data_IF_143385036739
#
_entry.id   IF_143385036739
#
_cell.length_a   1.000
_cell.length_b   1.000
_cell.length_c   1.000
_cell.angle_alpha   90.00
_cell.angle_beta   90.00
_cell.angle_gamma   90.00
#
_symmetry.space_group_name_H-M   'P 1'
#
loop_
_entity.id
_entity.type
_entity.pdbx_description
1 polymer ?
#
# COMPACT_ATOMS: atom_id res chain seq x y z
N UNK A 1 -48.13 12.60 23.76
CA UNK A 1 -46.87 12.96 22.93
C UNK A 1 -45.74 12.19 24.14
N UNK A 2 -45.29 10.84 23.76
CA UNK A 2 -44.54 10.12 24.60
C UNK A 2 -43.38 11.03 25.04
N UNK A 3 -43.02 10.50 26.39
CA UNK A 3 -41.87 10.88 27.01
C UNK A 3 -40.23 10.83 26.41
N UNK A 4 -40.63 9.46 25.54
CA UNK A 4 -39.37 8.94 24.88
C UNK A 4 -38.62 8.79 23.95
N UNK A 5 -39.28 9.62 22.62
CA UNK A 5 -39.53 10.09 21.49
C UNK A 5 -40.10 10.63 20.85
N UNK A 6 -39.92 12.48 20.19
CA UNK A 6 -40.30 13.27 19.46
C UNK A 6 -41.02 12.47 18.29
N UNK A 7 -40.95 11.71 17.99
CA UNK A 7 -41.26 10.81 16.54
C UNK A 7 -42.18 9.77 16.66
N UNK A 8 -42.72 9.45 18.04
CA UNK A 8 -43.52 8.78 18.27
C UNK A 8 -45.13 8.88 17.95
N UNK A 9 -45.77 7.94 16.97
CA UNK A 9 -47.30 8.61 16.46
C UNK A 9 -48.38 7.91 17.40
N UNK A 10 -47.98 7.48 18.53
CA UNK A 10 -48.74 6.96 19.78
C UNK A 10 -48.99 8.04 20.50
N UNK A 11 -50.75 8.27 20.62
CA UNK A 11 -51.36 8.99 21.46
C UNK A 11 -51.54 7.94 23.01
N UNK A 12 -51.25 8.78 24.11
CA UNK A 12 -51.62 8.50 25.94
C UNK A 12 -51.66 7.62 26.28
N UNK A 13 -50.75 6.95 26.75
CA UNK A 13 -50.40 6.31 27.82
C UNK A 13 -50.32 4.65 26.81
N UNK A 14 -50.49 4.30 26.05
CA UNK A 14 -50.24 3.16 25.17
C UNK A 14 -48.94 3.26 24.02
N UNK A 15 -47.84 3.77 24.39
CA UNK A 15 -46.83 3.25 23.45
C UNK A 15 -46.37 1.95 23.59
N UNK A 16 -46.22 0.77 23.00
CA UNK A 16 -45.18 -0.32 22.65
C UNK A 16 -43.88 -0.19 22.51
N UNK A 17 -43.30 1.37 22.73
CA UNK A 17 -41.94 1.52 22.86
C UNK A 17 -41.12 0.72 23.60
N UNK A 18 -41.02 -0.60 23.53
CA UNK A 18 -40.29 -1.45 24.17
C UNK A 18 -38.47 -0.63 25.25
N UNK A 19 -38.44 -0.46 25.93
CA UNK A 19 -36.93 -0.56 26.23
C UNK A 19 -36.02 -1.67 26.11
N UNK A 20 -35.55 -0.82 24.82
CA UNK A 20 -34.50 -2.12 24.32
C UNK A 20 -33.41 -0.95 25.01
N UNK A 21 -32.77 -1.80 25.31
CA UNK A 21 -31.42 -1.95 26.39
C UNK A 21 -30.34 -1.65 25.04
N UNK A 22 -30.32 -0.81 23.93
CA UNK A 22 -29.15 -0.55 23.16
C UNK A 22 -28.47 0.68 24.23
N UNK A 23 -27.39 0.53 25.27
CA UNK A 23 -26.51 0.78 25.78
C UNK A 23 -25.57 1.39 24.69
N UNK A 24 -25.82 2.52 23.90
CA UNK A 24 -24.94 3.52 23.88
C UNK A 24 -24.29 3.70 25.31
N UNK A 25 -23.06 3.35 24.72
CA UNK A 25 -22.13 3.74 25.80
C UNK A 25 -21.76 5.64 25.73
N UNK A 26 -22.56 5.95 25.89
CA UNK A 26 -21.89 7.37 26.74
C UNK A 26 -21.50 7.39 28.40
N UNK A 27 -20.61 7.45 28.20
CA UNK A 27 -19.88 7.35 29.45
C UNK A 27 -20.81 8.50 30.34
N UNK A 28 -21.66 8.13 31.12
CA UNK A 28 -22.07 8.78 32.26
C UNK A 28 -21.39 9.63 33.26
N UNK A 29 -21.00 11.04 33.31
CA UNK A 29 -20.32 11.18 34.23
C UNK A 29 -20.58 10.99 36.15
N UNK A 30 -20.12 9.60 36.37
CA UNK A 30 -20.38 9.37 37.86
C UNK A 30 -20.40 10.55 39.01
N UNK A 31 -21.57 10.93 38.96
CA UNK A 31 -21.74 11.89 40.33
C UNK A 31 -20.86 11.87 41.59
N UNK A 32 -19.93 12.66 41.34
CA UNK A 32 -19.02 12.60 42.79
C UNK A 32 -20.51 12.85 43.73
N UNK A 33 -20.39 12.81 44.95
CA UNK A 33 -20.67 12.88 46.07
C UNK A 33 -20.36 14.26 46.42
N UNK A 34 -21.23 15.38 46.22
CA UNK A 34 -20.42 16.55 47.22
C UNK A 34 -20.06 15.92 48.81
N UNK A 35 -18.79 15.23 48.91
CA UNK A 35 -18.95 15.18 50.61
C UNK A 35 -18.31 16.31 51.11
N UNK A 36 -18.50 17.13 52.07
CA UNK A 36 -17.94 18.08 52.90
C UNK A 36 -16.70 17.35 53.41
N UNK A 37 -15.39 16.90 52.55
CA UNK A 37 -14.35 16.93 53.07
C UNK A 37 -13.44 17.64 53.90
N UNK A 38 -13.06 17.82 55.23
CA UNK A 38 -12.10 18.83 55.59
C UNK A 38 -10.49 17.84 54.72
N UNK A 39 -9.95 18.80 54.48
CA UNK A 39 -8.14 18.78 53.24
C UNK A 39 -7.47 17.38 53.49
N UNK A 40 -7.47 16.82 54.47
CA UNK A 40 -7.16 15.61 54.80
C UNK A 40 -7.71 14.61 54.20
N UNK A 41 -8.41 14.44 54.17
CA UNK A 41 -9.69 13.38 53.44
C UNK A 41 -9.40 13.11 52.07
N UNK A 42 -9.44 14.54 51.26
CA UNK A 42 -9.04 14.49 49.45
C UNK A 42 -8.06 14.04 49.07
N UNK A 43 -6.73 14.07 49.74
CA UNK A 43 -5.39 13.49 50.05
C UNK A 43 -5.25 12.32 50.12
N UNK A 44 -5.73 12.11 50.80
CA UNK A 44 -6.08 10.33 51.08
C UNK A 44 -6.84 9.41 49.90
N UNK A 45 -8.20 10.48 49.31
CA UNK A 45 -8.86 9.71 48.35
C UNK A 45 -7.82 9.61 46.84
N UNK A 46 -6.95 10.87 46.84
CA UNK A 46 -6.27 10.89 45.85
C UNK A 46 -4.79 10.22 45.56
N UNK A 47 -4.41 9.48 46.91
CA UNK A 47 -3.09 8.94 46.42
C UNK A 47 -3.60 7.08 46.32
N UNK A 48 -5.30 6.93 47.14
CA UNK A 48 -5.45 5.47 46.54
C UNK A 48 -6.19 5.52 45.24
N UNK A 49 -6.58 6.57 44.34
CA UNK A 49 -6.65 6.87 43.37
C UNK A 49 -5.48 6.52 42.59
N UNK A 50 -4.61 7.19 42.81
CA UNK A 50 -2.95 6.82 42.33
C UNK A 50 -2.72 5.76 42.21
N UNK A 51 -2.60 5.07 43.74
CA UNK A 51 -2.31 3.81 43.70
C UNK A 51 -2.88 2.55 42.98
N UNK A 52 -4.31 2.97 43.00
CA UNK A 52 -5.05 2.28 41.83
C UNK A 52 -4.60 2.27 40.51
N UNK A 53 -4.37 2.94 39.37
CA UNK A 53 -3.77 3.41 38.34
C UNK A 53 -2.15 3.02 38.38
N UNK A 54 -1.43 2.87 38.99
CA UNK A 54 -0.32 1.82 38.98
C UNK A 54 -0.28 0.47 38.92
N UNK A 55 -1.43 -0.15 40.18
CA UNK A 55 -1.41 -1.41 40.04
C UNK A 55 -2.11 -2.14 38.57
N UNK A 56 -3.11 -0.81 38.04
CA UNK A 56 -3.51 -1.04 36.35
C UNK A 56 -2.61 -1.03 35.78
N UNK A 57 -1.25 -0.32 35.65
CA UNK A 57 -0.32 -0.15 34.92
C UNK A 57 0.96 -1.32 34.63
N UNK A 58 1.05 -1.49 36.17
CA UNK A 58 1.56 -2.98 36.27
C UNK A 58 1.10 -4.09 35.49
N UNK A 59 -0.34 -4.51 35.67
CA UNK A 59 -0.71 -5.38 35.30
C UNK A 59 -1.20 -5.56 33.60
N UNK A 60 -0.82 -4.11 33.09
CA UNK A 60 -0.87 -4.37 31.20
C UNK A 60 0.48 -4.52 31.49
N UNK A 61 1.58 -3.94 31.88
CA UNK A 61 2.83 -3.97 31.44
C UNK A 61 3.05 -5.74 31.64
N UNK A 62 2.52 -6.71 32.56
CA UNK A 62 2.67 -7.92 32.78
C UNK A 62 1.87 -8.61 31.50
N UNK A 63 0.43 -7.72 31.13
CA UNK A 63 0.24 -8.65 30.11
C UNK A 63 0.67 -8.37 28.78
N UNK A 64 1.47 -7.17 28.58
CA UNK A 64 1.90 -6.94 27.29
C UNK A 64 3.30 -7.87 27.33
N UNK A 65 3.96 -8.26 28.05
CA UNK A 65 5.08 -9.01 28.55
C UNK A 65 4.70 -10.84 27.73
N UNK A 66 3.71 -11.05 28.68
CA UNK A 66 3.26 -12.40 28.68
C UNK A 66 1.99 -12.48 26.77
N UNK A 67 2.53 -11.54 26.17
CA UNK A 67 1.61 -11.66 24.82
C UNK A 67 2.62 -11.27 24.21
N UNK A 68 4.20 -10.30 24.50
CA UNK A 68 5.63 -10.51 23.37
C UNK A 68 5.74 -11.75 23.68
N UNK A 69 6.21 -12.52 24.77
CA UNK A 69 6.49 -13.60 25.08
C UNK A 69 5.80 -14.92 23.95
N UNK A 70 4.46 -14.68 23.88
CA UNK A 70 3.48 -15.83 22.94
C UNK A 70 4.01 -15.59 21.13
N UNK A 71 4.00 -14.59 21.42
CA UNK A 71 4.50 -13.67 19.60
C UNK A 71 5.51 -14.48 19.36
N UNK A 72 6.80 -14.14 20.70
CA UNK A 72 7.96 -14.75 19.72
C UNK A 72 8.00 -16.35 20.19
N UNK A 73 7.07 -16.95 20.91
CA UNK A 73 7.01 -18.45 20.84
C UNK A 73 6.65 -19.08 19.53
N UNK A 74 5.81 -18.33 19.25
CA UNK A 74 5.13 -18.67 17.64
C UNK A 74 5.88 -18.11 16.78
N UNK A 75 6.71 -17.23 16.39
CA UNK A 75 7.77 -16.78 15.53
C UNK A 75 8.71 -17.69 15.71
N UNK A 76 9.41 -18.48 16.79
CA UNK A 76 9.90 -19.34 16.83
C UNK A 76 9.50 -20.75 16.26
N UNK A 77 8.80 -21.38 16.27
CA UNK A 77 7.96 -22.38 16.37
C UNK A 77 7.73 -22.89 14.71
N UNK A 78 7.46 -21.38 13.83
CA UNK A 78 7.80 -21.38 12.64
C UNK A 78 9.01 -21.26 12.03
N UNK A 79 10.51 -21.44 12.90
CA UNK A 79 11.16 -21.18 12.72
C UNK A 79 11.85 -22.97 12.78
N UNK A 80 11.84 -23.65 13.04
CA UNK A 80 12.36 -24.96 13.49
C UNK A 80 12.09 -26.03 12.62
N UNK A 81 11.32 -25.97 11.78
CA UNK A 81 10.65 -27.18 10.16
C UNK A 81 11.70 -26.43 9.27
N UNK A 82 12.57 -25.60 9.10
CA UNK A 82 13.37 -25.27 8.24
C UNK A 82 14.78 -24.72 7.99
N UNK A 83 15.22 -25.62 9.07
CA UNK A 83 16.91 -26.20 8.88
C UNK A 83 17.46 -26.95 8.69
N UNK A 84 17.92 -26.99 7.18
CA UNK A 84 18.72 -28.19 6.18
C UNK A 84 19.52 -27.24 5.36
N UNK A 85 20.46 -27.02 6.27
CA UNK A 85 21.89 -26.69 5.61
C UNK A 85 22.58 -26.03 4.31
N UNK A 86 22.64 -24.58 4.26
CA UNK A 86 24.08 -23.87 3.28
C UNK A 86 23.62 -23.53 2.25
N UNK A 87 24.21 -22.26 1.50
CA UNK A 87 24.72 -21.73 1.95
C UNK A 87 24.43 -20.02 2.31
N UNK A 88 25.32 -19.21 2.50
CA UNK A 88 24.44 -17.36 2.70
C UNK A 88 23.89 -17.18 1.21
N UNK A 89 22.64 -17.34 1.00
CA UNK A 89 22.50 -17.13 -0.39
C UNK A 89 21.22 -15.89 -0.75
N UNK A 90 21.41 -15.30 -1.25
CA UNK A 90 20.16 -14.10 -1.58
C UNK A 90 18.36 -13.83 -1.11
N UNK A 91 18.29 -15.02 -0.53
CA UNK A 91 16.84 -15.22 -0.19
C UNK A 91 15.69 -14.65 -0.16
N UNK A 92 16.04 -13.24 0.18
CA UNK A 92 15.41 -12.02 0.31
C UNK A 92 14.74 -10.86 -0.79
N UNK A 93 15.50 -11.62 -2.23
CA UNK A 93 15.12 -10.76 -3.52
C UNK A 93 14.42 -11.81 -4.56
N UNK A 94 12.96 -10.71 -4.41
CA UNK A 94 12.13 -11.70 -5.62
C UNK A 94 12.79 -11.28 -7.09
N UNK A 95 12.75 -12.10 -7.69
CA UNK A 95 12.87 -12.12 -9.13
C UNK A 95 11.82 -11.80 -9.79
N UNK A 96 11.77 -11.42 -11.47
CA UNK A 96 10.65 -11.58 -11.99
C UNK A 96 9.46 -12.81 -12.11
N UNK A 97 10.48 -13.65 -12.37
CA UNK A 97 10.30 -14.98 -12.69
C UNK A 97 9.21 -15.36 -11.80
N UNK A 98 9.77 -15.17 -10.42
CA UNK A 98 8.93 -15.50 -8.85
C UNK A 98 7.52 -14.75 -8.80
N UNK A 99 7.61 -13.52 -9.34
CA UNK A 99 6.73 -12.12 -9.24
C UNK A 99 5.57 -13.01 -10.36
N UNK A 100 6.13 -13.54 -11.59
CA UNK A 100 5.30 -13.84 -12.47
C UNK A 100 4.33 -15.29 -12.27
N UNK A 101 5.26 -16.17 -11.54
CA UNK A 101 4.59 -17.18 -10.67
C UNK A 101 3.04 -16.88 -9.92
N UNK A 102 3.95 -16.11 -8.97
CA UNK A 102 2.70 -15.63 -7.77
C UNK A 102 1.88 -14.59 -8.88
N UNK A 103 1.89 -14.09 -10.02
CA UNK A 103 0.49 -13.30 -10.43
C UNK A 103 -0.38 -14.42 -11.32
N UNK A 104 0.41 -15.30 -11.84
CA UNK A 104 -0.30 -15.87 -13.09
C UNK A 104 -0.21 -17.89 -12.45
N UNK A 105 0.40 -18.01 -11.41
CA UNK A 105 0.43 -19.79 -10.94
C UNK A 105 1.47 -19.95 -11.63
N UNK A 106 0.62 -21.90 -12.32
CA UNK A 106 1.61 -22.49 -13.08
C UNK A 106 1.45 -22.17 -14.70
N UNK A 107 0.40 -21.09 -14.82
CA UNK A 107 0.17 -21.16 -16.19
C UNK A 107 1.44 -20.01 -17.06
N UNK A 108 1.90 -20.62 -17.65
CA UNK A 108 3.25 -20.22 -18.55
C UNK A 108 2.51 -20.18 -20.23
N UNK A 109 1.39 -20.82 -20.10
CA UNK A 109 1.34 -20.45 -22.03
C UNK A 109 0.29 -19.31 -22.32
N UNK A 110 1.07 -18.58 -22.66
CA UNK A 110 0.57 -17.30 -23.37
C UNK A 110 0.42 -16.85 -24.34
N UNK A 111 -0.33 -16.96 -25.36
CA UNK A 111 -0.93 -16.28 -26.51
C UNK A 111 -0.26 -14.95 -27.38
N UNK A 112 -0.21 -14.15 -26.35
CA UNK A 112 -0.39 -12.51 -26.48
C UNK A 112 0.76 -11.97 -25.48
N UNK A 113 1.14 -11.52 -25.45
CA UNK A 113 2.22 -10.15 -25.14
C UNK A 113 2.11 -8.71 -25.00
N UNK A 114 2.46 -8.30 -23.69
CA UNK A 114 2.69 -6.85 -24.00
C UNK A 114 3.99 -6.24 -24.08
N UNK A 115 3.92 -5.33 -25.22
CA UNK A 115 5.48 -4.79 -25.51
C UNK A 115 5.61 -2.95 -25.20
N UNK A 116 6.15 -2.53 -24.34
CA UNK A 116 6.68 -1.33 -24.51
C UNK A 116 6.79 -0.48 -25.55
N UNK A 117 6.20 0.22 -26.07
CA UNK A 117 6.34 1.06 -27.34
C UNK A 117 6.98 2.64 -26.92
N UNK A 118 7.11 2.93 -25.70
CA UNK A 118 8.04 4.19 -25.23
C UNK A 118 8.66 3.85 -24.20
N UNK A 119 10.09 4.06 -23.64
CA UNK A 119 10.82 3.80 -22.75
C UNK A 119 10.11 4.51 -21.37
N UNK A 120 10.32 3.99 -20.49
CA UNK A 120 9.69 4.31 -18.80
C UNK A 120 10.72 4.81 -18.29
N UNK A 121 10.47 6.11 -17.84
CA UNK A 121 11.55 6.73 -16.91
C UNK A 121 12.23 6.18 -16.01
N UNK A 122 13.57 6.02 -16.42
CA UNK A 122 14.59 4.91 -15.21
C UNK A 122 15.91 6.46 -14.85
N UNK A 123 16.14 7.39 -13.50
CA UNK A 123 15.08 6.97 -12.43
C UNK A 123 14.03 7.88 -13.14
N UNK A 124 12.42 7.31 -12.55
CA UNK A 124 10.98 8.21 -11.79
C UNK A 124 11.38 8.81 -10.92
N UNK A 125 10.65 10.27 -10.95
CA UNK A 125 10.66 11.03 -9.44
C UNK A 125 9.10 10.95 -9.31
N UNK A 126 9.19 11.14 -7.88
CA UNK A 126 8.27 11.87 -7.03
C UNK A 126 7.04 12.29 -7.09
N UNK A 127 5.65 12.08 -7.10
CA UNK A 127 4.93 13.39 -7.64
C UNK A 127 4.83 13.87 -9.33
N UNK A 128 5.98 13.51 -9.74
CA UNK A 128 5.83 13.68 -11.44
C UNK A 128 5.45 12.80 -12.35
N UNK A 129 4.41 13.37 -13.53
CA UNK A 129 3.65 12.49 -14.38
C UNK A 129 4.43 11.71 -15.15
N UNK A 130 4.40 10.80 -15.43
CA UNK A 130 5.05 10.06 -16.67
C UNK A 130 3.61 9.48 -17.62
N UNK A 131 4.15 9.32 -18.84
CA UNK A 131 3.12 7.75 -19.99
C UNK A 131 3.25 6.85 -20.62
N UNK A 132 2.91 5.84 -20.35
CA UNK A 132 3.00 4.77 -21.01
C UNK A 132 2.36 4.11 -21.66
N UNK A 133 2.84 3.46 -23.27
CA UNK A 133 1.91 3.19 -24.66
C UNK A 133 2.53 1.81 -24.58
N UNK A 134 1.65 0.90 -24.76
CA UNK A 134 2.14 -0.71 -24.93
C UNK A 134 1.38 -0.54 -26.43
N UNK A 135 2.12 -1.75 -26.42
CA UNK A 135 1.13 -2.58 -27.93
C UNK A 135 1.44 -4.43 -27.97
N UNK A 136 -0.12 -4.82 -28.10
CA UNK A 136 -0.25 -6.38 -28.15
C UNK A 136 0.63 -6.98 -29.13
N UNK A 137 1.44 -7.48 -29.02
CA UNK A 137 2.03 -8.55 -29.61
C UNK A 137 1.69 -10.05 -29.66
N UNK A 138 1.86 -10.56 -30.97
CA UNK A 138 1.54 -12.29 -31.19
C UNK A 138 2.72 -13.20 -30.75
N UNK A 139 2.75 -14.43 -30.62
CA UNK A 139 4.22 -15.23 -30.42
C UNK A 139 4.85 -14.84 -31.81
N UNK A 140 4.78 -14.19 -33.07
CA UNK A 140 5.52 -13.36 -33.91
C UNK A 140 6.44 -12.63 -33.53
N UNK A 141 5.92 -11.80 -32.79
CA UNK A 141 6.42 -10.30 -32.69
C UNK A 141 4.95 -8.98 -33.51
N UNK A 142 4.60 -9.66 -33.75
CA UNK A 142 3.33 -8.49 -34.72
C UNK A 142 2.67 -8.07 -33.98
N UNK A 143 2.71 -6.85 -33.77
CA UNK A 143 1.40 -6.20 -33.34
C UNK A 143 0.04 -6.58 -33.70
N UNK A 144 -0.86 -6.88 -32.87
CA UNK A 144 -2.02 -7.45 -33.26
C UNK A 144 -3.43 -7.00 -32.64
N UNK A 145 -4.86 -7.26 -32.91
CA UNK A 145 -5.54 -6.40 -32.15
C UNK A 145 -6.57 -7.61 -31.79
N UNK A 146 -6.43 -7.74 -30.74
CA UNK A 146 -7.41 -8.91 -29.72
C UNK A 146 -9.08 -8.91 -30.21
N UNK A 147 -9.55 -9.91 -30.12
CA UNK A 147 -11.06 -10.07 -30.43
C UNK A 147 -11.90 -9.73 -29.55
N UNK A 148 -11.55 -9.18 -28.34
CA UNK A 148 -12.13 -8.18 -27.37
C UNK A 148 -11.20 -7.29 -26.65
N UNK A 149 -12.13 -6.00 -26.26
CA UNK A 149 -11.46 -5.01 -25.33
C UNK A 149 -10.77 -5.94 -23.94
N UNK A 150 -10.19 -5.51 -23.43
CA UNK A 150 -9.78 -6.33 -22.30
C UNK A 150 -8.86 -4.94 -21.64
N UNK A 151 -9.51 -4.86 -20.20
CA UNK A 151 -8.74 -4.29 -19.02
C UNK A 151 -7.64 -4.00 -18.64
N UNK A 152 -6.75 -3.19 -18.87
CA UNK A 152 -5.15 -3.39 -18.32
C UNK A 152 -4.82 -2.32 -17.06
N UNK A 153 -4.23 -2.88 -15.98
CA UNK A 153 -3.73 -2.81 -14.84
C UNK A 153 -2.36 -1.97 -14.37
N UNK A 154 -1.95 -0.96 -14.44
CA UNK A 154 -1.18 -1.17 -13.54
C UNK A 154 -1.16 -0.95 -12.06
N UNK A 155 0.22 -2.03 -11.62
CA UNK A 155 0.66 -2.42 -10.34
C UNK A 155 2.01 -1.96 -9.91
N UNK A 156 2.33 -1.86 -8.60
CA UNK A 156 3.75 -1.84 -8.27
C UNK A 156 3.64 -2.54 -7.01
N UNK A 157 5.08 -3.80 -7.27
CA UNK A 157 5.29 -4.29 -6.09
C UNK A 157 6.48 -4.20 -5.64
N UNK A 158 6.72 -4.64 -3.87
CA UNK A 158 8.02 -4.69 -3.62
C UNK A 158 9.26 -5.81 -4.09
N UNK A 159 10.82 -5.52 -4.00
CA UNK A 159 11.16 -6.33 -4.34
C UNK A 159 11.83 -7.47 -3.47
N UNK A 160 11.33 -7.24 -2.27
CA UNK A 160 11.06 -8.55 -1.07
C UNK A 160 10.50 -9.58 -1.61
N UNK A 161 10.60 -10.88 -0.73
CA UNK A 161 10.37 -12.33 -1.04
C UNK A 161 9.70 -12.34 0.71
N UNK A 162 7.98 -12.71 0.06
CA UNK A 162 7.18 -12.82 -1.18
C UNK A 162 6.93 -11.20 -1.64
N UNK A 163 6.43 -10.91 -2.71
CA UNK A 163 6.70 -9.66 -3.44
C UNK A 163 5.08 -9.21 -2.74
N UNK A 164 5.49 -7.82 -2.10
CA UNK A 164 3.94 -7.36 -1.90
C UNK A 164 3.41 -6.37 -2.83
N UNK A 165 1.81 -6.52 -2.82
CA UNK A 165 1.64 -5.29 -3.70
C UNK A 165 1.73 -3.93 -2.50
N UNK A 166 1.87 -2.72 -3.47
CA UNK A 166 1.82 -1.44 -2.97
C UNK A 166 0.44 -0.51 -3.50
N UNK A 167 -0.40 -0.29 -2.14
CA UNK A 167 -1.17 0.16 -2.38
C UNK A 167 -1.98 1.17 -2.30
N UNK A 168 -0.78 1.25 -1.06
CA UNK A 168 -1.09 2.46 0.26
C UNK A 168 0.52 3.10 0.36
N UNK A 169 0.81 4.53 0.77
CA UNK A 169 1.77 4.84 1.03
C UNK A 169 2.41 4.81 2.26
N UNK A 170 2.85 5.36 2.83
CA UNK A 170 4.19 5.21 4.15
C UNK A 170 2.93 6.23 4.91
N UNK A 171 2.26 7.39 4.19
CA UNK A 171 1.83 8.61 4.68
C UNK A 171 0.09 7.65 5.09
N UNK A 172 -0.34 7.10 4.57
CA UNK A 172 -1.78 6.27 3.93
C UNK A 172 -2.57 6.57 3.65
N UNK A 173 -1.34 7.36 2.03
CA UNK A 173 -2.72 7.89 0.63
C UNK A 173 -2.22 6.76 0.17
N UNK A 174 -3.28 6.86 -1.11
CA UNK A 174 -2.86 5.85 -2.63
C UNK A 174 -1.29 6.05 -2.84
N UNK A 175 -0.67 4.93 -2.94
CA UNK A 175 0.70 5.02 -3.75
C UNK A 175 0.87 5.66 -4.96
N UNK A 176 -0.33 5.26 -5.91
CA UNK A 176 0.00 6.01 -7.48
C UNK A 176 -1.30 6.71 -7.36
N UNK A 177 -1.17 7.59 -8.40
CA UNK A 177 -2.42 8.57 -8.94
C UNK A 177 -2.21 8.38 -10.60
N UNK A 178 -2.86 9.34 -11.48
CA UNK A 178 -3.19 9.00 -12.68
C UNK A 178 -4.13 8.27 -13.46
N UNK A 179 -4.03 7.60 -14.48
CA UNK A 179 -4.75 6.67 -15.63
C UNK A 179 -3.94 5.36 -14.87
N UNK A 180 -4.46 4.32 -14.22
CA UNK A 180 -3.70 3.49 -13.57
C UNK A 180 -4.70 1.82 -14.22
N UNK A 181 -6.09 2.33 -14.98
CA UNK A 181 -6.54 0.57 -15.50
C UNK A 181 -6.95 2.04 -16.68
N UNK A 182 -6.93 0.97 -17.78
CA UNK A 182 -6.90 1.40 -19.27
C UNK A 182 -7.62 0.02 -20.01
N UNK A 183 -9.08 0.29 -20.76
CA UNK A 183 -9.51 -0.25 -21.60
C UNK A 183 -8.98 -0.35 -22.96
N UNK A 184 -8.66 -1.64 -23.78
CA UNK A 184 -7.97 -1.78 -25.27
C UNK A 184 -8.20 -2.47 -25.84
N UNK A 185 -7.61 -2.72 -27.03
CA UNK A 185 -7.90 -3.94 -27.99
C UNK A 185 -6.53 -4.18 -28.66
N UNK A 186 -5.43 -3.01 -28.57
CA UNK A 186 -4.14 -3.35 -29.75
C UNK A 186 -3.11 -2.55 -28.42
N UNK A 187 -3.37 -0.83 -29.13
CA UNK A 187 -2.48 -0.41 -27.93
C UNK A 187 -3.09 0.72 -27.00
N UNK A 188 -2.85 0.32 -25.64
CA UNK A 188 -3.03 0.89 -24.70
C UNK A 188 -2.20 2.15 -24.27
N UNK A 189 -2.88 2.82 -23.89
CA UNK A 189 -2.08 4.31 -23.38
C UNK A 189 -2.72 4.51 -21.75
N UNK A 190 -1.79 4.76 -20.94
CA UNK A 190 -1.73 5.13 -19.49
C UNK A 190 -0.83 6.49 -19.68
N UNK A 191 -2.19 7.19 -19.16
CA UNK A 191 -1.31 8.73 -19.38
C UNK A 191 -1.15 9.45 -18.15
N UNK A 192 -0.54 9.90 -17.40
CA UNK A 192 -0.27 10.91 -16.14
C UNK A 192 -0.11 9.86 -15.31
N UNK A 193 0.52 9.03 -15.11
CA UNK A 193 0.91 7.80 -13.84
C UNK A 193 1.67 8.79 -13.13
N UNK A 194 1.46 8.63 -11.41
CA UNK A 194 2.36 9.54 -10.91
C UNK A 194 2.07 8.61 -9.74
N UNK A 195 3.68 8.30 -9.39
CA UNK A 195 4.08 7.49 -8.21
C UNK A 195 4.62 8.20 -6.89
N UNK A 196 3.63 8.20 -5.70
CA UNK A 196 4.02 9.43 -4.46
C UNK A 196 4.95 8.87 -3.44
N UNK A 197 5.77 7.74 -3.66
CA UNK A 197 6.56 7.32 -2.81
C UNK A 197 7.90 7.50 -3.87
N UNK A 198 9.05 6.98 -2.71
CA UNK A 198 10.36 6.80 -3.43
C UNK A 198 10.99 5.38 -2.74
N UNK A 199 11.59 4.78 -3.97
CA UNK A 199 12.27 3.88 -4.08
C UNK A 199 13.00 3.43 -3.00
N UNK A 200 13.99 4.73 -2.26
CA UNK A 200 14.69 4.49 -0.90
C UNK A 200 14.09 4.28 0.06
N UNK A 201 12.56 3.96 0.33
CA UNK A 201 11.76 3.58 1.23
C UNK A 201 11.66 2.41 1.42
N UNK A 202 12.12 1.71 0.47
CA UNK A 202 11.63 -0.30 0.35
C UNK A 202 13.04 -0.73 0.26
N UNK A 203 12.98 -1.99 0.50
CA UNK A 203 14.23 -3.08 0.98
C UNK A 203 14.48 -2.72 -0.44
N UNK A 204 16.06 -3.16 -1.30
CA UNK A 204 16.63 -3.26 -1.86
C UNK A 204 16.24 -1.78 -3.01
N UNK A 205 16.02 -0.71 -2.70
CA UNK A 205 15.91 0.53 -3.23
C UNK A 205 15.17 0.77 -4.66
N UNK A 206 14.36 -0.74 -4.83
CA UNK A 206 13.74 -0.79 -5.98
C UNK A 206 12.51 -1.31 -5.75
N UNK A 207 11.46 -1.09 -7.20
CA UNK A 207 9.98 -2.00 -7.44
C UNK A 207 9.98 -2.70 -8.60
N UNK A 208 8.98 -3.63 -8.39
CA UNK A 208 8.46 -4.00 -9.92
C UNK A 208 7.74 -2.94 -10.41
N UNK A 209 7.60 -2.58 -11.28
CA UNK A 209 6.32 -2.13 -12.23
C UNK A 209 5.77 -3.21 -12.92
N UNK A 210 4.57 -3.25 -12.92
CA UNK A 210 3.95 -4.17 -13.38
C UNK A 210 2.37 -4.30 -14.08
N UNK A 211 2.07 -4.51 -15.07
CA UNK A 211 0.82 -4.39 -15.97
C UNK A 211 0.38 -5.40 -16.17
N UNK A 212 -1.12 -5.89 -15.64
CA UNK A 212 -1.47 -7.16 -16.07
C UNK A 212 -2.88 -6.66 -16.77
N UNK A 213 -3.00 -7.98 -17.43
CA UNK A 213 -4.17 -7.48 -17.40
C UNK A 213 -5.59 -8.09 -17.21
N UNK A 214 -6.65 -7.97 -16.91
CA UNK A 214 -7.88 -8.57 -16.00
C UNK A 214 -8.45 -9.24 -17.19
N UNK A 215 -9.18 -10.06 -16.44
CA UNK A 215 -9.91 -11.71 -16.68
C UNK A 215 -9.15 -12.60 -18.21
N UNK A 216 -7.86 -11.85 -18.50
CA UNK A 216 -7.25 -12.33 -19.90
C UNK A 216 -6.35 -13.05 -19.36
N UNK A 217 -6.36 -14.40 -19.15
CA UNK A 217 -5.07 -15.20 -18.87
C UNK A 217 -4.11 -15.54 -19.60
N UNK A 218 -4.83 -15.63 -21.28
CA UNK A 218 -3.92 -15.74 -22.41
C UNK A 218 -2.82 -14.66 -22.98
N UNK A 219 -2.89 -13.67 -22.22
CA UNK A 219 -2.18 -12.36 -22.09
C UNK A 219 -0.51 -12.49 -21.34
N UNK A 220 0.19 -12.11 -21.70
CA UNK A 220 1.64 -12.20 -20.98
C UNK A 220 1.88 -10.96 -19.57
N UNK A 221 1.67 -11.17 -18.61
CA UNK A 221 1.58 -9.76 -17.59
C UNK A 221 2.93 -8.77 -18.49
N UNK A 222 3.25 -7.75 -18.24
CA UNK A 222 4.62 -7.03 -18.48
C UNK A 222 5.42 -6.32 -17.12
N UNK A 223 6.32 -7.12 -16.81
CA UNK A 223 6.90 -6.83 -15.52
C UNK A 223 8.21 -6.19 -15.71
N UNK A 224 8.36 -4.72 -15.48
CA UNK A 224 9.62 -4.38 -15.68
C UNK A 224 10.40 -4.19 -14.25
N UNK A 225 11.34 -4.97 -14.09
CA UNK A 225 12.52 -5.08 -12.78
C UNK A 225 13.11 -3.99 -12.73
N UNK A 226 13.69 -3.35 -11.68
CA UNK A 226 14.67 -2.11 -11.12
C UNK A 226 13.57 -1.15 -11.61
N UNK A 227 12.77 -0.69 -11.23
CA UNK A 227 11.94 0.33 -11.09
C UNK A 227 12.27 1.25 -10.23
N UNK A 228 12.99 2.28 -10.06
CA UNK A 228 13.73 3.59 -9.51
C UNK A 228 13.03 5.22 -9.54
N UNK A 229 12.35 5.39 -8.03
CA UNK A 229 11.66 6.98 -7.85
C UNK A 229 12.64 7.59 -6.77
N UNK A 230 12.74 8.47 -7.43
CA UNK A 230 13.85 9.69 -6.66
C UNK A 230 13.04 10.85 -6.07
N UNK A 231 13.58 11.31 -5.27
CA UNK A 231 12.45 12.22 -4.75
C UNK A 231 12.71 13.79 -5.83
N UNK A 232 13.51 13.80 -6.28
CA UNK A 232 14.15 15.67 -6.81
C UNK A 232 14.79 14.86 -8.05
N UNK A 233 14.79 15.65 -8.94
CA UNK A 233 16.17 15.82 -10.39
C UNK A 233 16.71 16.70 -9.98
N UNK A 234 17.86 16.01 -9.61
CA UNK A 234 19.18 17.14 -9.24
C UNK A 234 19.81 17.97 -10.80
N UNK A 235 19.68 19.11 -10.55
CA UNK A 235 19.87 20.06 -11.69
C UNK A 235 21.30 19.85 -12.36
N UNK A 236 22.26 18.74 -11.98
CA UNK A 236 23.11 18.32 -13.01
C UNK A 236 23.30 17.59 -13.96
N UNK A 237 22.35 17.05 -14.09
CA UNK A 237 21.62 15.50 -15.10
C UNK A 237 21.96 15.92 -16.76
N UNK A 238 21.71 17.19 -16.61
CA UNK A 238 21.94 17.53 -17.87
C UNK A 238 22.01 19.19 -18.49
N UNK A 239 23.63 19.48 -18.18
CA UNK A 239 24.71 20.58 -18.88
C UNK A 239 25.31 19.92 -20.00
N UNK A 240 24.53 19.33 -20.92
CA UNK A 240 25.69 19.25 -22.29
C UNK A 240 25.65 20.90 -23.03
N UNK A 241 26.06 21.68 -22.61
CA UNK A 241 26.60 22.79 -23.54
C UNK A 241 26.98 22.60 -24.72
N UNK A 242 26.02 23.00 -25.76
CA UNK A 242 25.87 22.66 -26.83
C UNK A 242 26.96 24.12 -27.23
N UNK A 243 28.09 23.45 -27.55
CA UNK A 243 29.34 24.25 -28.28
C UNK A 243 29.00 24.77 -29.16
N UNK A 244 29.16 25.99 -29.37
CA UNK A 244 28.85 26.66 -30.48
C UNK A 244 30.09 26.68 -31.43
N UNK A 245 30.70 25.96 -32.50
CA UNK A 245 31.57 25.90 -33.59
C UNK A 245 31.12 27.51 -34.27
N UNK A 246 32.29 27.77 -33.74
CA UNK A 246 32.09 29.30 -34.57
C UNK A 246 32.64 29.39 -35.63
N UNK A 247 31.78 29.17 -37.00
CA UNK A 247 32.20 29.49 -38.30
C UNK A 247 32.78 30.93 -38.50
N UNK A 248 33.97 30.53 -38.42
CA UNK A 248 34.48 31.84 -39.06
C UNK A 248 35.19 31.76 -40.45
N UNK A 249 34.58 32.67 -41.12
CA UNK A 249 35.00 33.00 -42.28
C UNK A 249 36.24 34.14 -42.29
N UNK A 250 37.20 33.40 -43.03
CA UNK A 250 37.88 34.71 -42.88
C UNK A 250 38.66 34.10 -44.91
N UNK A 251 37.91 35.18 -45.78
CA UNK A 251 38.44 35.36 -47.28
C UNK A 251 39.60 35.36 -47.08
N UNK A 252 40.76 35.08 -47.90
CA UNK A 252 41.35 35.85 -48.87
C UNK A 252 41.53 34.91 -50.31
#
# INVERSE_FOLDING_TARGET
MCKLSNLCQGHDTNCDCKTSLYQCEIIKPVPIPLMKCSESDFMETFIRIISQQNELIKSIAEQTKATLEKISELVNQDSIEKAQINPVTNEDITTSTTLLHTLCGENTNFSHFLHLDNDIPTPAYKERAFSLILSIQDLQGNKTILPRTVIFKVLLYTAENPPKLLSISTSGDKIMRGTLEVEGESVIFFRKIIVKEVTSHFRNGSLFFVIVPKDADYIKPLIIENFIIKARKMPNDEIKKKCKIAQDEVQV
#
